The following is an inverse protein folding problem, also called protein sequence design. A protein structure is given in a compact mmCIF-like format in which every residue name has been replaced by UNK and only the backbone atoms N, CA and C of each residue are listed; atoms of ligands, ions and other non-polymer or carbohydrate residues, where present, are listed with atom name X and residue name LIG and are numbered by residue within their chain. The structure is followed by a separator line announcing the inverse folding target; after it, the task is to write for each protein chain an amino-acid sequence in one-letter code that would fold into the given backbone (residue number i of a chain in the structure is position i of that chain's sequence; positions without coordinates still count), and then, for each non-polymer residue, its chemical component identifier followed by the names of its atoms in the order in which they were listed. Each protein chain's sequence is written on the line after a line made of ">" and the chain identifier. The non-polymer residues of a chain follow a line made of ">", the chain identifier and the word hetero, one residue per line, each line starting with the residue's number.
data_IF_204815035181
#
_entry.id   IF_204815035181
#
_cell.length_a   1.000
_cell.length_b   1.000
_cell.length_c   1.000
_cell.angle_alpha   90.00
_cell.angle_beta   90.00
_cell.angle_gamma   90.00
#
_symmetry.space_group_name_H-M   'P 1'
#
loop_
_entity.id
_entity.type
_entity.pdbx_description
1 polymer ?
#
# COMPACT_ATOMS: atom_id res chain seq x y z
N UNK A 1 -44.68 -30.02 36.56
CA UNK A 1 -43.32 -29.13 36.43
C UNK A 1 -42.72 -29.72 35.16
N UNK A 2 -42.82 -28.58 34.14
CA UNK A 2 -41.98 -27.74 33.94
C UNK A 2 -40.54 -27.91 34.15
N UNK A 3 -39.34 -27.37 33.29
CA UNK A 3 -39.03 -26.33 32.37
C UNK A 3 -38.20 -26.67 31.62
N UNK A 4 -38.56 -26.52 30.19
CA UNK A 4 -37.55 -26.39 29.22
C UNK A 4 -36.66 -25.44 29.00
N UNK A 5 -35.52 -25.89 28.95
CA UNK A 5 -34.65 -24.81 28.95
C UNK A 5 -33.86 -24.26 27.52
N UNK A 6 -33.87 -23.33 27.42
CA UNK A 6 -33.82 -22.97 25.60
C UNK A 6 -32.31 -22.13 26.28
N UNK A 7 -31.39 -22.38 24.63
CA UNK A 7 -30.82 -21.91 24.25
C UNK A 7 -30.72 -20.39 23.65
N UNK A 8 -30.78 -19.56 24.01
CA UNK A 8 -30.54 -18.05 23.97
C UNK A 8 -29.08 -17.54 23.43
N UNK A 9 -29.27 -17.37 21.48
CA UNK A 9 -27.99 -17.08 20.83
C UNK A 9 -28.33 -15.12 21.17
N UNK A 10 -26.97 -14.84 22.18
CA UNK A 10 -26.97 -12.93 21.58
C UNK A 10 -26.69 -12.41 20.46
N UNK A 11 -27.69 -12.08 19.59
CA UNK A 11 -27.44 -11.32 18.50
C UNK A 11 -27.95 -10.16 18.95
N UNK A 12 -26.60 -8.96 18.92
CA UNK A 12 -26.61 -7.97 18.63
C UNK A 12 -26.90 -6.70 18.12
N UNK A 13 -27.84 -6.16 17.96
CA UNK A 13 -28.94 -5.33 16.68
C UNK A 13 -28.69 -4.36 17.02
N UNK A 14 -27.84 -3.09 16.48
CA UNK A 14 -27.62 -1.62 16.45
C UNK A 14 -28.58 -1.30 15.29
N UNK A 15 -29.52 -0.91 15.44
CA UNK A 15 -30.52 0.18 14.50
C UNK A 15 -29.23 1.87 14.32
N UNK A 16 -29.59 2.04 13.29
CA UNK A 16 -29.39 3.14 12.94
C UNK A 16 -30.53 3.73 11.68
N UNK A 17 -31.47 4.71 11.98
CA UNK A 17 -32.27 4.30 11.57
C UNK A 17 -32.02 5.75 9.71
N UNK A 18 -33.32 5.31 8.99
CA UNK A 18 -33.90 5.48 7.55
C UNK A 18 -34.11 6.95 7.62
N UNK A 19 -33.55 7.94 7.10
CA UNK A 19 -33.90 9.46 6.45
C UNK A 19 -34.46 9.01 4.88
N UNK A 20 -35.81 9.10 4.84
CA UNK A 20 -35.95 9.08 3.09
C UNK A 20 -35.93 10.54 2.85
N UNK A 21 -35.09 10.50 1.59
CA UNK A 21 -35.13 11.63 0.60
C UNK A 21 -35.67 10.94 -1.15
N UNK A 22 -36.81 10.80 -1.82
CA UNK A 22 -37.12 10.47 -2.77
C UNK A 22 -36.48 11.84 -3.96
N UNK A 23 -35.80 11.32 -4.95
CA UNK A 23 -35.95 12.09 -6.45
C UNK A 23 -35.21 10.96 -7.49
N UNK A 24 -36.08 10.66 -8.35
CA UNK A 24 -36.26 10.43 -9.89
C UNK A 24 -35.70 9.67 -10.60
N UNK A 25 -36.18 8.64 -11.18
CA UNK A 25 -36.25 7.72 -12.47
C UNK A 25 -35.30 8.84 -13.36
N UNK A 26 -34.17 8.61 -13.63
CA UNK A 26 -33.49 8.78 -15.13
C UNK A 26 -32.76 7.52 -15.84
N UNK A 27 -34.30 6.79 -16.53
CA UNK A 27 -33.50 6.00 -17.38
C UNK A 27 -32.80 6.88 -18.62
N UNK A 28 -31.38 5.80 -18.45
CA UNK A 28 -30.55 6.53 -19.79
C UNK A 28 -30.41 5.38 -20.43
N UNK A 29 -31.10 4.35 -21.35
CA UNK A 29 -31.22 3.27 -22.23
C UNK A 29 -29.70 4.17 -23.60
N UNK A 30 -28.67 3.65 -23.47
CA UNK A 30 -27.68 3.85 -24.29
C UNK A 30 -28.02 2.91 -25.38
N UNK A 31 -28.26 3.75 -26.53
CA UNK A 31 -28.60 3.47 -28.24
C UNK A 31 -27.42 3.09 -28.53
N UNK A 32 -26.72 1.90 -29.14
CA UNK A 32 -25.36 1.53 -30.14
C UNK A 32 -26.09 2.48 -31.18
N UNK A 33 -25.28 3.44 -31.22
CA UNK A 33 -25.31 3.96 -32.50
C UNK A 33 -23.58 3.69 -33.42
N UNK A 34 -23.97 3.15 -34.29
CA UNK A 34 -23.00 2.93 -35.08
C UNK A 34 -21.69 3.82 -35.77
N UNK A 35 -20.43 2.86 -35.57
CA UNK A 35 -20.26 3.28 -36.94
C UNK A 35 -19.44 4.17 -37.70
N UNK A 36 -18.27 4.88 -37.88
CA UNK A 36 -17.54 5.66 -38.66
C UNK A 36 -15.94 5.79 -38.79
N UNK A 37 -15.19 4.43 -38.76
CA UNK A 37 -13.88 4.52 -38.95
C UNK A 37 -13.23 4.21 -40.45
N UNK A 38 -12.85 4.97 -40.94
CA UNK A 38 -12.60 5.19 -42.09
C UNK A 38 -11.33 3.76 -42.69
N UNK A 39 -11.71 2.73 -43.53
CA UNK A 39 -10.79 2.15 -44.14
C UNK A 39 -9.26 2.81 -44.59
N UNK A 40 -7.93 2.39 -44.25
CA UNK A 40 -6.71 2.37 -44.99
C UNK A 40 -6.32 1.13 -44.97
N UNK A 41 -6.01 0.62 -45.95
CA UNK A 41 -5.52 -0.63 -46.25
C UNK A 41 -4.13 -0.21 -46.26
N UNK A 42 -3.13 -0.76 -45.69
CA UNK A 42 -1.39 -1.22 -45.58
C UNK A 42 -1.06 -2.61 -46.78
N UNK A 43 -0.43 -1.99 -47.60
CA UNK A 43 -0.43 -3.49 -48.44
C UNK A 43 1.08 -4.25 -48.04
N UNK A 44 0.52 -5.36 -47.63
CA UNK A 44 1.41 -6.41 -47.81
C UNK A 44 2.81 -6.03 -48.60
N UNK A 45 4.29 -5.88 -47.60
CA UNK A 45 5.14 -5.80 -48.59
C UNK A 45 6.42 -7.24 -47.48
N UNK A 46 6.83 -8.20 -47.66
CA UNK A 46 7.46 -9.23 -47.42
C UNK A 46 9.09 -9.08 -47.40
N UNK A 47 10.01 -8.72 -46.48
CA UNK A 47 11.75 -9.12 -46.73
C UNK A 47 12.16 -9.20 -45.77
N UNK A 48 11.98 -10.17 -45.15
CA UNK A 48 12.98 -10.49 -43.68
C UNK A 48 12.49 -10.30 -42.88
N UNK A 49 12.08 -11.59 -42.01
CA UNK A 49 11.36 -12.23 -40.75
C UNK A 49 12.23 -11.98 -39.78
N UNK A 50 12.62 -10.91 -38.71
CA UNK A 50 12.79 -10.41 -37.90
C UNK A 50 11.49 -9.89 -37.22
N UNK A 51 10.87 -11.45 -36.50
CA UNK A 51 9.59 -10.66 -35.69
C UNK A 51 9.64 -9.43 -35.13
N UNK A 52 9.24 -8.66 -35.41
CA UNK A 52 9.26 -7.54 -34.89
C UNK A 52 8.76 -7.47 -33.31
N UNK A 53 9.63 -7.14 -32.31
CA UNK A 53 8.95 -7.56 -30.77
C UNK A 53 8.08 -6.49 -30.83
N UNK A 54 6.65 -6.72 -30.56
CA UNK A 54 5.54 -5.99 -30.43
C UNK A 54 5.61 -5.68 -28.83
N UNK A 55 5.65 -4.06 -28.30
CA UNK A 55 5.49 -3.67 -27.12
C UNK A 55 3.96 -3.39 -26.64
N UNK A 56 3.33 -4.03 -25.32
CA UNK A 56 2.20 -3.62 -25.07
C UNK A 56 2.11 -2.08 -24.53
N UNK A 57 2.02 -1.13 -25.26
CA UNK A 57 1.98 0.38 -24.41
C UNK A 57 0.46 0.27 -23.67
N UNK A 58 -0.04 1.61 -22.94
CA UNK A 58 -1.08 1.93 -22.24
C UNK A 58 -2.14 1.93 -23.80
N UNK A 59 -1.87 2.65 -24.69
CA UNK A 59 -2.95 2.84 -25.84
C UNK A 59 -3.34 1.15 -26.99
N UNK A 60 -2.83 0.68 -26.23
CA UNK A 60 -3.04 -0.86 -27.35
C UNK A 60 -4.30 -1.88 -26.43
N UNK A 61 -4.89 -1.88 -26.99
CA UNK A 61 -6.18 -2.27 -26.58
C UNK A 61 -6.10 -4.00 -25.98
N UNK A 62 -4.96 -4.83 -27.16
CA UNK A 62 -5.34 -6.19 -27.19
C UNK A 62 -3.59 -6.41 -26.81
N UNK A 63 -3.66 -6.87 -25.37
CA UNK A 63 -1.90 -7.36 -25.01
C UNK A 63 -1.34 -8.46 -25.22
N UNK A 64 -2.30 -9.52 -25.29
CA UNK A 64 -2.08 -10.97 -25.07
C UNK A 64 -1.06 -11.19 -26.10
N UNK A 65 -0.23 -11.97 -26.46
CA UNK A 65 1.12 -11.88 -27.07
C UNK A 65 2.63 -10.89 -27.37
N UNK A 66 1.98 -9.65 -26.43
CA UNK A 66 2.67 -8.51 -26.98
C UNK A 66 3.76 -8.61 -25.52
N UNK A 67 4.78 -8.23 -25.80
CA UNK A 67 5.80 -7.84 -24.47
C UNK A 67 5.46 -6.50 -23.20
N UNK A 68 5.79 -6.77 -22.56
CA UNK A 68 5.42 -5.84 -21.40
C UNK A 68 7.02 -4.43 -21.66
N UNK A 69 6.67 -3.90 -21.68
CA UNK A 69 7.80 -2.52 -22.03
C UNK A 69 8.26 -2.67 -20.34
N UNK A 70 9.85 -2.79 -20.10
CA UNK A 70 10.77 -2.26 -18.75
C UNK A 70 10.64 -0.74 -18.50
N UNK A 71 10.01 -0.26 -17.35
CA UNK A 71 10.67 0.95 -16.95
C UNK A 71 11.61 1.08 -15.79
N UNK A 72 11.82 1.92 -15.26
CA UNK A 72 13.21 2.53 -14.62
C UNK A 72 12.48 3.19 -13.02
N UNK A 73 12.85 2.79 -12.47
CA UNK A 73 12.13 3.28 -10.87
C UNK A 73 11.87 4.72 -10.82
N UNK A 74 12.80 6.17 -11.60
CA UNK A 74 12.72 7.30 -11.26
C UNK A 74 11.27 7.68 -12.67
N UNK A 75 11.13 6.63 -13.43
CA UNK A 75 9.76 6.73 -14.50
C UNK A 75 8.92 6.22 -13.86
N UNK A 76 8.81 5.46 -13.13
CA UNK A 76 7.77 5.28 -11.98
C UNK A 76 7.30 6.22 -10.86
N UNK A 77 7.97 7.03 -10.70
CA UNK A 77 7.86 7.86 -9.77
C UNK A 77 7.23 9.38 -10.41
N UNK A 78 8.22 9.74 -11.38
CA UNK A 78 7.60 10.93 -12.24
C UNK A 78 6.19 10.51 -13.30
N UNK A 79 5.67 8.88 -13.24
CA UNK A 79 4.43 8.79 -13.96
C UNK A 79 3.41 8.99 -12.44
N UNK A 80 3.79 8.53 -11.81
CA UNK A 80 2.17 8.67 -10.30
C UNK A 80 2.60 10.30 -10.29
N UNK A 81 3.53 10.94 -10.48
CA UNK A 81 3.58 12.38 -10.10
C UNK A 81 2.79 13.34 -11.22
N UNK A 82 2.28 12.36 -11.97
CA UNK A 82 2.42 13.16 -13.72
C UNK A 82 0.07 13.49 -13.51
N UNK A 83 -0.08 14.14 -14.36
CA UNK A 83 -1.37 14.45 -14.81
C UNK A 83 -2.09 13.20 -15.27
N UNK A 84 -1.43 12.69 -15.93
CA UNK A 84 -1.73 11.16 -16.52
C UNK A 84 -2.52 10.57 -15.46
N UNK A 85 -1.34 10.19 -14.44
CA UNK A 85 -1.98 9.34 -13.29
C UNK A 85 -3.22 9.79 -12.66
N UNK A 86 -2.80 10.86 -11.92
CA UNK A 86 -4.07 11.87 -11.62
C UNK A 86 -5.69 11.53 -12.48
N UNK A 87 -5.32 11.90 -13.69
CA UNK A 87 -6.68 11.60 -14.35
C UNK A 87 -7.17 10.44 -14.50
N UNK A 88 -6.25 9.11 -14.62
CA UNK A 88 -6.60 7.97 -14.84
C UNK A 88 -7.58 7.54 -13.77
N UNK A 89 -6.73 7.74 -12.18
CA UNK A 89 -6.94 7.15 -11.26
C UNK A 89 -7.85 8.21 -10.32
N UNK A 90 -8.32 8.93 -10.33
CA UNK A 90 -9.09 10.48 -9.82
C UNK A 90 -8.93 10.16 -8.66
N UNK A 91 -7.76 10.22 -7.59
CA UNK A 91 -6.96 10.16 -6.47
C UNK A 91 -8.07 8.87 -5.52
N UNK A 92 -7.97 7.81 -6.01
CA UNK A 92 -8.41 6.47 -5.84
C UNK A 92 -7.68 5.26 -6.23
N UNK A 93 -7.28 4.38 -5.14
CA UNK A 93 -6.04 3.41 -5.26
C UNK A 93 -6.30 2.75 -6.66
N UNK A 94 -5.19 2.33 -6.90
CA UNK A 94 -5.05 1.64 -8.53
C UNK A 94 -5.97 0.62 -8.88
N UNK A 95 -6.20 -0.59 -8.09
CA UNK A 95 -7.37 -1.58 -8.09
C UNK A 95 -8.84 -1.40 -8.06
N UNK A 96 -8.65 0.05 -7.79
CA UNK A 96 -10.68 0.24 -7.49
C UNK A 96 -11.67 -0.07 -8.56
N UNK A 97 -10.76 0.44 -10.02
CA UNK A 97 -11.65 0.26 -11.18
C UNK A 97 -11.45 -0.94 -12.15
N UNK A 98 -10.82 -1.53 -11.19
CA UNK A 98 -10.44 -3.37 -11.71
C UNK A 98 -11.51 -4.19 -11.40
N UNK A 99 -11.90 -4.83 -12.38
CA UNK A 99 -13.08 -5.87 -12.04
C UNK A 99 -13.21 -7.22 -12.65
N UNK A 100 -12.88 -8.04 -12.44
CA UNK A 100 -12.15 -8.91 -12.80
C UNK A 100 -13.89 -10.26 -13.69
N UNK A 101 -13.33 -10.50 -14.92
CA UNK A 101 -14.42 -11.18 -15.48
C UNK A 101 -14.44 -13.04 -14.74
N UNK A 102 -15.36 -13.38 -14.72
CA UNK A 102 -15.55 -14.81 -13.82
C UNK A 102 -17.02 -15.28 -14.20
N UNK A 103 -17.63 -16.38 -14.35
CA UNK A 103 -18.60 -16.64 -14.10
C UNK A 103 -19.49 -16.69 -12.56
N UNK A 104 -21.01 -16.49 -12.48
CA UNK A 104 -21.46 -16.13 -11.43
C UNK A 104 -21.31 -14.86 -10.62
N UNK A 105 -21.80 -15.57 -9.54
CA UNK A 105 -22.06 -14.19 -8.59
C UNK A 105 -20.25 -14.22 -7.52
N UNK A 106 -19.99 -12.95 -7.11
CA UNK A 106 -18.79 -12.63 -6.67
C UNK A 106 -18.08 -13.55 -5.25
N UNK A 107 -19.56 -14.12 -4.81
CA UNK A 107 -19.20 -15.21 -3.60
C UNK A 107 -18.21 -16.10 -4.27
N UNK A 108 -18.82 -17.16 -5.05
CA UNK A 108 -18.24 -18.21 -5.67
C UNK A 108 -17.16 -17.86 -6.74
N UNK A 109 -16.85 -16.52 -6.80
CA UNK A 109 -15.19 -15.78 -7.34
C UNK A 109 -14.31 -17.18 -6.98
N UNK A 110 -13.67 -17.61 -8.40
CA UNK A 110 -12.49 -19.00 -8.03
C UNK A 110 -11.73 -18.07 -7.67
N UNK A 111 -10.07 -18.32 -6.90
CA UNK A 111 -9.13 -18.29 -6.90
C UNK A 111 -8.33 -17.41 -8.30
N UNK A 112 -7.49 -16.07 -7.92
CA UNK A 112 -7.00 -15.17 -9.17
C UNK A 112 -6.05 -16.27 -10.01
N UNK A 113 -5.60 -15.97 -11.60
CA UNK A 113 -4.79 -16.64 -11.89
C UNK A 113 -3.25 -16.38 -11.18
N UNK A 114 -2.33 -17.71 -11.63
CA UNK A 114 -1.00 -17.59 -11.19
C UNK A 114 -0.04 -16.28 -11.65
N UNK A 115 -0.27 -16.15 -13.15
CA UNK A 115 0.82 -15.03 -13.40
C UNK A 115 -0.32 -13.97 -14.68
N UNK A 116 0.08 -12.92 -14.89
CA UNK A 116 -0.08 -12.08 -15.93
C UNK A 116 0.46 -12.09 -17.02
N UNK A 117 1.51 -11.95 -17.07
CA UNK A 117 3.14 -11.89 -17.69
C UNK A 117 3.65 -13.25 -17.52
N UNK A 118 4.13 -13.87 -18.64
CA UNK A 118 5.08 -14.95 -18.66
C UNK A 118 6.68 -14.32 -18.36
N UNK A 119 7.62 -15.89 -18.30
CA UNK A 119 8.80 -14.99 -17.24
C UNK A 119 9.34 -14.45 -18.47
N UNK A 120 9.27 -14.95 -19.73
CA UNK A 120 9.89 -13.90 -20.66
C UNK A 120 9.43 -12.65 -20.89
N UNK A 121 8.16 -12.04 -20.19
CA UNK A 121 7.74 -10.68 -20.15
C UNK A 121 6.65 -10.71 -21.39
N UNK A 122 6.16 -11.53 -21.67
CA UNK A 122 5.09 -11.23 -22.34
C UNK A 122 3.58 -11.86 -22.15
N UNK A 123 2.61 -11.03 -22.55
CA UNK A 123 1.02 -11.18 -21.95
C UNK A 123 0.67 -12.70 -22.69
N UNK A 124 0.47 -13.07 -21.37
CA UNK A 124 -0.35 -14.27 -21.65
C UNK A 124 -1.94 -13.98 -21.73
N UNK A 125 -2.59 -13.17 -21.38
CA UNK A 125 -4.05 -12.52 -21.09
C UNK A 125 -3.77 -11.09 -21.71
N UNK A 126 -5.74 -10.47 -22.50
CA UNK A 126 -5.64 -9.44 -22.46
C UNK A 126 -6.15 -8.63 -21.44
N UNK A 127 -6.67 -9.33 -20.91
CA UNK A 127 -7.46 -8.48 -19.16
C UNK A 127 -6.33 -8.74 -18.48
N UNK A 128 -5.29 -7.58 -18.28
CA UNK A 128 -4.21 -7.80 -17.50
C UNK A 128 -5.08 -7.57 -15.91
N UNK A 129 -3.93 -7.98 -14.95
CA UNK A 129 -4.47 -7.28 -13.35
C UNK A 129 -3.85 -5.85 -13.37
N UNK A 130 -4.47 -5.29 -12.07
CA UNK A 130 -4.36 -3.76 -12.33
C UNK A 130 -3.10 -2.99 -12.40
N UNK A 131 -2.25 -3.93 -11.73
CA UNK A 131 -0.52 -3.45 -11.95
C UNK A 131 -0.08 -3.93 -12.99
N UNK A 132 -0.69 -5.15 -13.77
CA UNK A 132 0.04 -5.54 -15.00
C UNK A 132 -0.71 -5.01 -16.15
N UNK A 133 -1.39 -4.42 -16.20
CA UNK A 133 -2.24 -4.02 -17.29
C UNK A 133 -1.42 -2.45 -17.67
N UNK A 134 -0.83 -1.57 -16.51
CA UNK A 134 -0.41 -0.38 -16.88
C UNK A 134 1.11 -0.64 -16.88
N UNK A 135 2.23 -0.04 -17.86
CA UNK A 135 3.33 -0.81 -17.71
C UNK A 135 4.43 0.18 -16.79
N UNK A 136 3.98 1.31 -16.54
CA UNK A 136 4.64 2.40 -15.45
C UNK A 136 4.54 1.30 -13.96
N UNK A 137 3.34 0.61 -13.66
CA UNK A 137 3.76 0.31 -12.31
C UNK A 137 4.12 -1.06 -12.23
N UNK A 138 4.75 -1.01 -11.28
CA UNK A 138 5.35 -2.26 -10.52
C UNK A 138 6.01 -2.26 -8.72
N UNK A 139 5.64 -3.29 -8.13
CA UNK A 139 6.01 -2.82 -7.22
C UNK A 139 7.65 -2.99 -6.76
N UNK A 140 7.76 -1.96 -6.24
CA UNK A 140 9.43 -1.93 -5.18
C UNK A 140 9.00 -1.05 -3.95
N UNK A 141 10.27 -1.43 -3.14
CA UNK A 141 10.21 -1.42 -1.86
C UNK A 141 11.12 0.43 -1.45
N UNK A 142 11.08 0.95 -2.42
CA UNK A 142 12.08 2.14 -2.46
C UNK A 142 10.83 3.40 -2.72
N UNK A 143 9.65 2.63 -3.80
CA UNK A 143 8.01 3.80 -3.92
C UNK A 143 7.11 3.02 -3.09
N UNK A 144 7.31 3.33 -1.52
CA UNK A 144 5.97 3.17 -0.37
C UNK A 144 4.89 3.48 -0.99
N UNK A 145 4.73 4.53 -2.03
CA UNK A 145 3.16 5.18 -2.10
C UNK A 145 2.36 4.32 -2.83
N UNK A 146 3.09 3.96 -3.69
CA UNK A 146 2.54 2.54 -4.57
C UNK A 146 1.83 1.21 -3.64
N UNK A 147 2.70 0.76 -2.66
CA UNK A 147 2.45 -0.33 -1.70
C UNK A 147 1.47 0.25 -0.94
N UNK A 148 1.16 1.47 -0.01
CA UNK A 148 0.00 2.00 0.79
C UNK A 148 -0.68 1.90 0.33
N UNK A 149 -1.26 1.90 -1.19
CA UNK A 149 -2.62 1.86 -1.67
C UNK A 149 -3.26 0.52 -1.63
N UNK A 150 -2.01 -0.76 -1.21
CA UNK A 150 -2.74 -2.10 -1.55
C UNK A 150 -2.78 -2.23 -0.19
N UNK A 151 -2.75 -1.56 1.20
CA UNK A 151 -2.21 -1.82 2.59
C UNK A 151 -4.22 -1.69 3.10
N UNK A 152 -4.68 -2.24 4.14
CA UNK A 152 -5.38 -1.57 5.09
C UNK A 152 -5.61 -0.79 5.50
N UNK A 153 -6.26 0.79 5.82
CA UNK A 153 -6.09 1.95 6.58
C UNK A 153 -5.22 1.51 7.29
N UNK A 154 -4.07 2.67 7.73
CA UNK A 154 -3.24 2.71 9.04
C UNK A 154 -2.71 1.33 8.97
N UNK A 155 -2.83 0.47 8.61
CA UNK A 155 -1.85 -0.70 9.04
C UNK A 155 -0.94 -1.77 8.31
N UNK A 156 -0.57 -2.54 8.64
CA UNK A 156 0.71 -3.02 7.82
C UNK A 156 0.21 -4.21 7.14
N UNK A 157 -1.33 -4.84 7.17
CA UNK A 157 -1.99 -5.75 6.29
C UNK A 157 -2.32 -5.35 5.20
N UNK A 158 -2.14 -6.49 4.12
CA UNK A 158 -2.09 -6.72 3.10
C UNK A 158 -3.85 -6.95 2.59
N UNK A 159 -4.40 -6.43 1.97
CA UNK A 159 -5.83 -6.61 1.10
C UNK A 159 -5.67 -8.01 0.68
N UNK A 160 -7.00 -8.54 0.91
CA UNK A 160 -7.03 -9.75 0.18
C UNK A 160 -7.28 -9.75 -0.86
N UNK A 161 -6.51 -10.82 -1.48
CA UNK A 161 -6.27 -11.58 -2.92
C UNK A 161 -7.34 -10.84 -4.00
N UNK A 162 -8.66 -11.58 -3.63
CA UNK A 162 -10.06 -11.21 -4.36
C UNK A 162 -10.45 -10.11 -4.59
N UNK A 163 -10.40 -8.89 -3.44
CA UNK A 163 -10.57 -7.73 -3.45
C UNK A 163 -9.80 -6.79 -4.16
N UNK A 164 -8.32 -7.16 -4.51
CA UNK A 164 -7.34 -6.50 -4.97
C UNK A 164 -7.28 -6.72 -6.43
N UNK A 165 -7.55 -8.09 -6.78
CA UNK A 165 -7.46 -8.28 -8.11
C UNK A 165 -6.40 -8.65 -8.77
N UNK A 166 -5.61 -8.82 -8.41
CA UNK A 166 -4.45 -9.20 -8.45
C UNK A 166 -4.03 -10.53 -9.38
N UNK A 167 -2.58 -10.95 -9.63
CA UNK A 167 -2.30 -12.31 -9.83
C UNK A 167 -2.08 -12.81 -8.63
N UNK A 168 -1.48 -13.89 -8.64
CA UNK A 168 -0.36 -15.29 -7.57
C UNK A 168 0.72 -14.00 -7.32
N UNK A 169 1.80 -13.82 -8.55
CA UNK A 169 2.51 -13.66 -8.63
C UNK A 169 2.99 -12.08 -8.02
N UNK A 170 2.46 -11.28 -8.79
CA UNK A 170 2.27 -9.96 -8.09
C UNK A 170 1.80 -9.73 -6.76
N UNK A 171 1.04 -10.08 -6.46
CA UNK A 171 0.55 -10.38 -4.87
C UNK A 171 2.05 -11.06 -3.87
N UNK A 172 2.59 -11.90 -4.21
CA UNK A 172 4.15 -12.54 -3.64
C UNK A 172 4.69 -11.45 -3.97
N UNK A 173 4.87 -10.35 -5.04
CA UNK A 173 6.04 -9.82 -5.33
C UNK A 173 5.92 -8.12 -4.25
N UNK A 174 4.39 -7.57 -3.89
CA UNK A 174 3.91 -6.86 -2.84
C UNK A 174 4.01 -7.67 -1.51
N UNK A 175 4.55 -9.22 -1.38
CA UNK A 175 4.67 -9.24 0.06
C UNK A 175 6.10 -9.11 0.33
N UNK A 176 6.65 -9.61 -1.11
CA UNK A 176 8.37 -9.56 -0.86
C UNK A 176 8.72 -8.13 -0.45
N UNK A 177 8.33 -7.23 -1.37
CA UNK A 177 8.17 -5.97 -1.61
C UNK A 177 8.07 -5.28 -0.23
N UNK A 178 6.81 -5.44 0.50
CA UNK A 178 6.85 -5.10 1.93
C UNK A 178 7.75 -5.16 2.82
N UNK A 179 8.02 -6.65 3.07
CA UNK A 179 9.16 -7.44 4.04
C UNK A 179 10.16 -6.31 3.73
N UNK A 180 10.77 -6.35 2.53
CA UNK A 180 12.00 -5.40 2.23
C UNK A 180 11.79 -3.92 2.60
N UNK A 181 10.55 -3.39 2.18
CA UNK A 181 10.25 -2.10 2.62
C UNK A 181 10.05 -1.95 4.43
N UNK A 182 9.97 -3.07 4.99
CA UNK A 182 9.94 -2.86 6.19
C UNK A 182 11.37 -2.92 7.07
N UNK A 183 11.83 -3.76 6.13
CA UNK A 183 13.60 -3.90 6.68
C UNK A 183 14.24 -2.90 6.74
N UNK A 184 14.43 -2.17 5.33
CA UNK A 184 14.62 -1.04 5.32
C UNK A 184 14.25 0.61 5.98
N UNK A 185 12.67 0.45 6.55
CA UNK A 185 12.08 0.90 7.52
C UNK A 185 11.55 2.36 6.26
N UNK A 186 11.57 1.83 5.26
CA UNK A 186 10.39 3.16 4.21
C UNK A 186 9.29 3.16 4.64
N UNK A 187 8.34 2.00 5.43
CA UNK A 187 6.95 1.84 5.75
C UNK A 187 6.76 2.03 7.06
N UNK A 188 6.13 2.47 7.64
CA UNK A 188 5.60 2.58 9.73
C UNK A 188 4.85 1.39 9.35
N UNK A 189 5.38 0.30 10.64
CA UNK A 189 4.97 -0.67 10.51
C UNK A 189 4.93 -0.92 12.39
N UNK A 190 3.60 -1.59 12.99
CA UNK A 190 3.69 -2.19 14.28
C UNK A 190 5.01 -3.47 14.93
N UNK A 191 5.81 -2.97 14.88
CA UNK A 191 6.85 -3.91 15.50
C UNK A 191 6.38 -4.53 17.10
N UNK A 192 5.99 -5.70 17.40
CA UNK A 192 5.45 -6.34 18.61
C UNK A 192 6.79 -5.99 20.02
N UNK A 193 6.30 -6.13 20.75
CA UNK A 193 7.54 -5.97 21.75
C UNK A 193 7.17 -7.40 22.73
N UNK A 194 8.51 -7.91 23.08
CA UNK A 194 8.83 -9.26 24.22
C UNK A 194 8.77 -8.62 25.21
N UNK A 195 7.69 -9.31 26.21
CA UNK A 195 7.42 -8.88 27.50
C UNK A 195 8.32 -9.86 28.04
N UNK A 196 9.45 -9.72 29.01
CA UNK A 196 10.25 -10.64 29.78
C UNK A 196 9.69 -10.86 31.03
N UNK A 197 9.72 -12.07 31.80
CA UNK A 197 8.97 -12.34 33.19
C UNK A 197 11.12 -12.50 33.56
N UNK A 198 11.15 -11.56 34.13
CA UNK A 198 12.91 -11.55 34.89
C UNK A 198 12.89 -12.37 36.08
N UNK A 199 11.86 -12.95 36.51
CA UNK A 199 11.64 -13.75 37.72
C UNK A 199 12.32 -15.17 37.55
N UNK A 200 11.96 -15.49 36.18
CA UNK A 200 12.48 -16.80 35.96
C UNK A 200 14.74 -16.39 35.68
N UNK A 201 15.30 -15.42 35.57
CA UNK A 201 16.68 -15.57 35.41
C UNK A 201 17.38 -14.92 36.80
N UNK A 202 16.57 -14.02 37.70
CA UNK A 202 16.83 -13.45 39.24
C UNK A 202 15.90 -14.09 40.14
N UNK A 203 15.71 -15.47 40.66
CA UNK A 203 15.25 -15.85 41.39
C UNK A 203 15.52 -15.05 43.19
N UNK A 204 16.19 -14.32 43.02
CA UNK A 204 15.94 -13.14 44.07
C UNK A 204 15.46 -11.72 43.90
N UNK A 205 14.76 -11.63 42.71
CA UNK A 205 14.27 -10.44 42.36
C UNK A 205 12.50 -10.42 42.72
N UNK A 206 12.53 -10.13 43.56
CA UNK A 206 10.91 -10.20 44.28
C UNK A 206 10.24 -8.75 44.47
N UNK A 207 10.81 -7.74 43.36
CA UNK A 207 9.78 -6.54 43.12
C UNK A 207 8.92 -7.10 42.17
N UNK A 208 7.57 -6.21 42.34
CA UNK A 208 6.57 -6.81 41.31
C UNK A 208 6.46 -6.55 40.19
N UNK A 209 5.64 -8.11 39.33
CA UNK A 209 6.00 -8.25 37.84
C UNK A 209 5.85 -6.95 37.10
N UNK A 210 6.49 -7.02 36.30
CA UNK A 210 6.55 -6.16 35.24
C UNK A 210 4.98 -6.02 34.79
N UNK A 211 4.90 -4.31 34.68
CA UNK A 211 3.56 -3.66 33.86
C UNK A 211 3.50 -4.52 32.32
N UNK A 212 2.78 -5.51 32.28
CA UNK A 212 2.64 -6.09 30.65
C UNK A 212 2.93 -4.71 29.86
N UNK A 213 3.76 -4.63 28.75
CA UNK A 213 3.66 -3.63 28.05
C UNK A 213 2.76 -3.76 26.55
N UNK A 214 1.22 -3.33 27.21
CA UNK A 214 0.29 -3.68 25.69
C UNK A 214 0.47 -2.45 24.37
N UNK A 215 0.19 -2.65 23.49
CA UNK A 215 0.63 -2.10 22.85
C UNK A 215 -0.73 -0.87 22.82
N UNK A 216 -1.52 -1.18 23.29
CA UNK A 216 -2.80 -0.18 23.67
C UNK A 216 -2.86 1.00 24.47
N UNK A 217 -1.38 1.29 25.09
CA UNK A 217 -1.32 2.36 25.76
C UNK A 217 -0.19 3.02 24.85
N UNK A 218 -0.76 4.98 24.54
CA UNK A 218 -0.21 5.56 23.59
C UNK A 218 1.41 5.56 24.14
N UNK A 219 2.40 6.08 23.26
CA UNK A 219 3.90 6.16 23.73
C UNK A 219 3.55 7.29 25.11
N UNK A 220 2.82 8.29 24.44
CA UNK A 220 2.93 9.47 25.05
C UNK A 220 2.57 9.41 27.07
N UNK A 221 1.79 7.70 27.06
CA UNK A 221 1.44 7.24 28.71
C UNK A 221 2.56 6.33 29.03
N UNK A 222 3.33 5.92 28.32
CA UNK A 222 4.85 5.13 28.85
C UNK A 222 5.68 5.84 29.08
N UNK A 223 6.04 7.28 28.90
CA UNK A 223 6.87 8.61 29.36
C UNK A 223 6.01 9.42 30.36
N UNK A 224 4.76 9.19 31.36
CA UNK A 224 4.75 9.68 32.41
C UNK A 224 6.03 9.75 33.30
N UNK A 225 7.22 10.45 33.19
CA UNK A 225 7.86 10.35 33.84
C UNK A 225 7.87 12.26 34.16
N UNK A 226 7.85 12.26 35.76
CA UNK A 226 7.58 13.71 35.96
C UNK A 226 8.92 14.15 35.24
N UNK A 227 8.62 15.59 34.96
CA UNK A 227 10.11 16.78 34.20
C UNK A 227 11.02 15.90 35.66
N UNK A 228 12.00 15.25 35.63
CA UNK A 228 13.17 15.20 36.18
C UNK A 228 13.67 16.55 36.58
N UNK A 229 13.43 17.43 37.04
CA UNK A 229 14.41 18.87 36.73
C UNK A 229 16.21 17.79 36.92
N UNK A 230 16.95 17.64 36.28
CA UNK A 230 18.28 17.39 36.39
C UNK A 230 18.64 18.61 37.11
N UNK A 231 19.67 18.54 38.54
CA UNK A 231 20.17 19.42 38.95
C UNK A 231 21.67 19.79 38.00
N UNK A 232 21.16 20.91 37.16
CA UNK A 232 22.13 21.56 36.01
C UNK A 232 23.35 21.96 36.75
N UNK A 233 24.44 21.63 37.47
CA UNK A 233 25.53 22.16 37.98
C UNK A 233 26.02 23.13 36.89
N UNK A 234 25.95 24.26 37.42
CA UNK A 234 25.98 26.03 36.50
C UNK A 234 25.13 25.93 35.25
N UNK A 235 24.17 26.69 35.69
CA UNK A 235 22.90 27.39 34.60
C UNK A 235 23.68 28.58 34.29
N UNK A 236 24.50 28.36 32.72
CA UNK A 236 24.96 29.25 32.01
C UNK A 236 23.17 30.62 31.80
N UNK A 237 23.34 31.02 32.81
CA UNK A 237 22.36 32.36 32.40
C UNK A 237 23.47 33.18 31.78
N UNK A 238 22.72 33.96 30.62
CA UNK A 238 23.82 34.62 29.83
C UNK A 238 24.48 34.50 28.87
N UNK A 239 24.36 32.81 28.26
CA UNK A 239 25.45 32.38 27.45
C UNK A 239 24.51 32.37 26.08
N UNK A 240 24.38 32.82 25.34
CA UNK A 240 24.23 33.22 23.70
C UNK A 240 24.89 31.97 22.78
N UNK A 241 24.76 30.39 23.21
CA UNK A 241 25.16 29.61 22.19
C UNK A 241 25.23 30.23 20.34
N UNK A 242 24.82 30.67 19.99
CA UNK A 242 24.64 31.75 18.48
C UNK A 242 25.57 32.21 18.67
N UNK A 243 26.31 32.34 19.58
CA UNK A 243 27.70 33.87 19.15
C UNK A 243 29.13 33.10 19.64
N UNK A 244 29.09 31.37 19.89
CA UNK A 244 30.41 31.10 20.32
C UNK A 244 31.99 31.45 19.65
N UNK A 245 32.01 31.63 18.83
CA UNK A 245 33.07 32.10 18.03
C UNK A 245 33.88 33.86 18.25
N UNK A 246 32.86 34.54 19.07
CA UNK A 246 33.40 35.30 19.80
C UNK A 246 34.36 35.13 21.28
N UNK A 247 33.65 34.16 22.10
CA UNK A 247 34.54 33.63 22.82
C UNK A 247 35.89 32.26 22.58
N UNK A 248 35.38 31.82 21.26
CA UNK A 248 36.74 31.21 20.82
C UNK A 248 38.05 32.38 20.90
N UNK A 249 37.55 33.28 19.97
CA UNK A 249 38.72 34.10 19.97
C UNK A 249 39.36 34.96 21.21
N UNK A 250 38.32 35.57 22.28
CA UNK A 250 39.13 35.21 23.40
C UNK A 250 40.28 34.66 24.07
N UNK A 251 39.42 33.12 23.92
CA UNK A 251 40.21 32.07 24.70
C UNK A 251 41.80 32.30 23.86
N UNK A 252 41.69 32.35 22.61
CA UNK A 252 42.95 32.00 21.93
C UNK A 252 43.54 33.31 21.70
N UNK A 253 43.36 34.39 22.22
CA UNK A 253 43.85 35.89 22.63
C UNK A 253 44.77 35.51 24.18
N UNK A 254 44.12 34.84 24.75
CA UNK A 254 44.31 34.19 26.19
C UNK A 254 45.28 33.86 26.39
N UNK A 255 45.67 32.75 25.47
CA UNK A 255 46.64 31.41 24.59
C UNK A 255 48.03 31.77 24.36
N UNK A 256 47.73 33.44 23.79
CA UNK A 256 49.35 33.76 23.81
C UNK A 256 49.83 34.36 24.44
#
# INVERSE_FOLDING_TARGET
>A
MLISKHIRLLFYKSNSGLSNNASLLINCNYHNSSQLCCAAEMKEGNDGAEEAIGYAYNTVEKKKGLYRPKHTLEEQIAYMNSKVYADTYKGMPVYHFYRRNFKGQAIFMPKPRMFCVDKEGKFKVNHACPICRDEYLFFDYRNPALILQFLFDQTDRILPLKKLGLCFDQYAQLRAQLLKAKEHGFIKFAVPFQNFDYKHWYPWWDKDDHVCVRREVPVEEIYKQPLVNFPVHNRDYNNDWDQYWLRYNEFVQQSK
#
